data_IF_250975357076
#
_entry.id   IF_250975357076
#
_cell.length_a   1.000
_cell.length_b   1.000
_cell.length_c   1.000
_cell.angle_alpha   90.00
_cell.angle_beta   90.00
_cell.angle_gamma   90.00
#
_symmetry.space_group_name_H-M   'P 1'
#
loop_
_entity.id
_entity.type
_entity.pdbx_description
1 polymer ?
#
# COMPACT_ATOMS: atom_id res chain seq x y z
N UNK A 1 3.44 -50.12 -13.79
CA UNK A 1 3.22 -48.94 -14.71
C UNK A 1 2.40 -48.05 -13.86
N UNK A 2 2.32 -47.03 -12.97
CA UNK A 2 1.38 -46.74 -12.48
C UNK A 2 1.82 -45.09 -13.24
N UNK A 3 0.55 -44.67 -14.02
CA UNK A 3 0.53 -42.92 -14.12
C UNK A 3 0.20 -42.34 -13.45
N UNK A 4 1.22 -42.16 -12.78
CA UNK A 4 0.98 -40.17 -11.77
C UNK A 4 0.78 -39.34 -12.85
N UNK A 5 -0.46 -39.10 -12.63
CA UNK A 5 -1.06 -38.10 -13.19
C UNK A 5 -0.71 -36.63 -12.55
N UNK A 6 0.40 -36.06 -13.12
CA UNK A 6 0.27 -34.69 -13.43
C UNK A 6 -0.89 -33.52 -12.66
N UNK A 7 -1.02 -33.60 -11.08
CA UNK A 7 -1.82 -32.68 -10.45
C UNK A 7 -1.86 -31.37 -10.35
N UNK A 8 -0.81 -30.67 -11.38
CA UNK A 8 -0.17 -29.29 -10.74
C UNK A 8 -0.52 -29.06 -12.37
N UNK A 9 -1.11 -29.11 -13.51
CA UNK A 9 -1.40 -28.48 -14.47
C UNK A 9 -2.82 -27.69 -14.90
N UNK A 10 -2.99 -27.04 -13.24
CA UNK A 10 -3.86 -26.55 -13.76
C UNK A 10 -4.51 -25.61 -15.08
N UNK A 11 -5.16 -25.92 -15.63
CA UNK A 11 -5.26 -25.29 -16.59
C UNK A 11 -5.48 -23.83 -16.48
N UNK A 12 -4.58 -23.16 -17.26
CA UNK A 12 -4.34 -21.83 -17.17
C UNK A 12 -5.67 -20.68 -18.00
N UNK A 13 -6.30 -20.18 -16.94
CA UNK A 13 -7.16 -19.00 -17.47
C UNK A 13 -7.09 -18.19 -18.60
N UNK A 14 -7.49 -18.50 -19.60
CA UNK A 14 -7.20 -17.66 -20.95
C UNK A 14 -7.06 -16.38 -20.02
N UNK A 15 -8.06 -15.80 -19.64
CA UNK A 15 -8.27 -14.51 -19.17
C UNK A 15 -7.04 -13.88 -18.32
N UNK A 16 -6.17 -14.57 -17.76
CA UNK A 16 -4.91 -14.54 -17.01
C UNK A 16 -4.05 -14.13 -17.70
N UNK A 17 -3.97 -14.66 -18.79
CA UNK A 17 -2.60 -14.73 -20.33
C UNK A 17 -3.18 -12.92 -20.40
N UNK A 18 -4.65 -12.98 -20.82
CA UNK A 18 -5.40 -11.39 -21.70
C UNK A 18 -4.25 -10.59 -20.69
N UNK A 19 -4.80 -10.38 -19.87
CA UNK A 19 -4.48 -9.28 -19.05
C UNK A 19 -2.70 -9.10 -18.98
N UNK A 20 -2.18 -10.49 -18.81
CA UNK A 20 -0.29 -10.07 -18.51
C UNK A 20 -0.23 -9.69 -19.96
N UNK A 21 -0.78 -9.90 -21.16
CA UNK A 21 -0.70 -9.12 -22.57
C UNK A 21 -1.07 -7.74 -22.22
N UNK A 22 -2.06 -7.46 -21.90
CA UNK A 22 -2.29 -5.92 -21.64
C UNK A 22 -1.91 -5.52 -21.11
N UNK A 23 -1.25 -5.97 -19.85
CA UNK A 23 -0.59 -5.25 -19.13
C UNK A 23 1.28 -4.81 -19.24
N UNK A 24 1.75 -5.90 -20.04
CA UNK A 24 2.95 -5.68 -21.17
C UNK A 24 2.53 -4.71 -22.00
N UNK A 25 1.53 -4.91 -22.88
CA UNK A 25 1.17 -3.89 -23.88
C UNK A 25 1.21 -2.02 -23.50
N UNK A 26 0.82 -2.34 -22.43
CA UNK A 26 0.32 -0.75 -21.67
C UNK A 26 1.70 -0.31 -20.62
N UNK A 27 2.78 -1.25 -20.56
CA UNK A 27 4.08 -0.50 -19.97
C UNK A 27 5.26 -1.25 -21.45
N UNK A 28 4.79 -0.71 -22.55
CA UNK A 28 5.63 -0.90 -23.41
C UNK A 28 6.52 -2.24 -24.15
N UNK A 29 6.24 -2.96 -23.50
CA UNK A 29 6.56 -4.25 -23.74
C UNK A 29 5.82 -5.26 -24.72
N UNK A 30 5.21 -4.51 -25.70
CA UNK A 30 4.27 -5.52 -26.80
C UNK A 30 4.93 -6.72 -27.03
N UNK A 31 6.42 -6.67 -27.65
CA UNK A 31 6.91 -7.72 -28.16
C UNK A 31 7.59 -9.10 -27.11
N UNK A 32 7.08 -8.98 -26.21
CA UNK A 32 7.56 -9.96 -25.08
C UNK A 32 6.40 -10.85 -25.12
N UNK A 33 6.51 -12.07 -25.37
CA UNK A 33 5.61 -13.53 -25.02
C UNK A 33 4.64 -13.09 -23.77
N UNK A 34 3.65 -13.20 -23.22
CA UNK A 34 2.63 -13.77 -22.05
C UNK A 34 3.29 -14.86 -21.61
N UNK A 35 3.86 -14.98 -20.35
CA UNK A 35 4.51 -16.13 -19.84
C UNK A 35 3.55 -16.46 -18.54
N UNK A 36 3.12 -17.87 -18.48
CA UNK A 36 2.06 -18.51 -17.77
C UNK A 36 2.77 -17.86 -16.42
N UNK A 37 3.96 -17.82 -15.64
CA UNK A 37 4.49 -17.22 -14.23
C UNK A 37 4.08 -15.84 -14.47
N UNK A 38 3.66 -14.98 -15.44
CA UNK A 38 3.86 -13.54 -15.15
C UNK A 38 2.57 -13.59 -14.97
N UNK A 39 1.58 -14.38 -15.79
CA UNK A 39 -0.56 -14.17 -15.53
C UNK A 39 -0.82 -14.90 -13.85
N UNK A 40 0.16 -15.93 -13.35
CA UNK A 40 -0.52 -16.41 -12.13
C UNK A 40 0.26 -15.30 -11.28
N UNK A 41 1.31 -14.40 -11.37
CA UNK A 41 1.78 -13.30 -10.53
C UNK A 41 1.33 -12.16 -10.67
N UNK A 42 0.31 -11.66 -11.50
CA UNK A 42 -0.36 -10.85 -12.14
C UNK A 42 -1.91 -11.06 -10.87
N UNK A 43 -2.32 -12.30 -11.03
CA UNK A 43 -3.27 -12.96 -10.36
C UNK A 43 -3.68 -13.01 -8.91
N UNK A 44 -2.42 -13.47 -8.08
CA UNK A 44 -2.39 -13.48 -6.98
C UNK A 44 -2.02 -11.91 -6.44
N UNK A 45 -0.98 -11.50 -7.00
CA UNK A 45 -1.31 -9.88 -6.65
C UNK A 45 -2.37 -8.84 -6.67
N UNK A 46 -3.19 -9.65 -8.00
CA UNK A 46 -4.22 -8.23 -7.52
C UNK A 46 -5.22 -8.96 -6.67
N UNK A 47 -5.34 -10.10 -6.22
CA UNK A 47 -6.10 -10.78 -5.36
C UNK A 47 -6.06 -10.81 -3.77
N UNK A 48 -4.88 -9.91 -3.85
CA UNK A 48 -3.76 -10.36 -2.14
C UNK A 48 -3.90 -8.25 -2.08
N UNK A 49 -4.01 -7.62 -3.50
CA UNK A 49 -4.21 -6.30 -3.37
C UNK A 49 -5.61 -5.98 -2.66
N UNK A 50 -6.45 -6.36 -3.62
CA UNK A 50 -8.10 -6.59 -3.11
C UNK A 50 -8.63 -7.22 -1.67
N UNK A 51 -7.60 -8.69 -1.08
CA UNK A 51 -7.71 -8.59 0.15
C UNK A 51 -7.34 -7.89 1.41
N UNK A 52 -6.10 -7.22 1.10
CA UNK A 52 -5.35 -5.79 1.68
C UNK A 52 -6.31 -4.58 1.66
N UNK A 53 -6.94 -4.58 0.59
CA UNK A 53 -7.94 -3.02 0.61
C UNK A 53 -9.32 -3.72 1.50
N UNK A 54 -9.85 -4.42 1.13
CA UNK A 54 -11.04 -5.32 2.29
C UNK A 54 -10.64 -5.19 3.74
N UNK A 55 -9.61 -5.63 3.89
CA UNK A 55 -8.89 -5.57 5.33
C UNK A 55 -8.60 -4.08 5.93
N UNK A 56 -8.22 -3.54 5.66
CA UNK A 56 -8.09 -2.05 5.13
C UNK A 56 -9.79 -1.75 5.55
N UNK A 57 -10.42 -1.96 4.69
CA UNK A 57 -11.92 -1.18 4.77
C UNK A 57 -12.61 -1.68 6.61
N UNK A 58 -12.09 -2.76 6.96
CA UNK A 58 -12.77 -3.62 8.03
C UNK A 58 -12.03 -3.13 8.58
N UNK A 59 -11.10 -2.77 8.97
CA UNK A 59 -10.21 -1.99 10.06
C UNK A 59 -10.48 -0.79 10.33
N UNK A 60 -10.81 -0.09 9.17
CA UNK A 60 -11.82 1.06 9.62
C UNK A 60 -12.76 1.35 9.68
N UNK A 61 -13.56 0.15 9.48
CA UNK A 61 -15.07 0.42 9.93
C UNK A 61 -15.46 -0.62 11.45
N UNK A 62 -13.95 -1.31 12.07
CA UNK A 62 -13.87 -2.04 13.47
C UNK A 62 -13.49 -0.45 14.13
N UNK A 63 -12.34 0.41 14.00
CA UNK A 63 -11.62 1.63 14.30
C UNK A 63 -12.76 2.42 14.56
N UNK A 64 -14.06 2.74 13.69
CA UNK A 64 -15.04 3.41 13.61
C UNK A 64 -16.14 3.01 14.93
N UNK A 65 -16.45 1.37 14.53
CA UNK A 65 -17.42 1.08 15.95
C UNK A 65 -16.63 1.68 17.53
N UNK A 66 -15.49 0.99 17.12
CA UNK A 66 -14.51 1.51 18.94
C UNK A 66 -14.72 2.76 18.98
N UNK A 67 -14.81 4.04 18.33
CA UNK A 67 -15.23 5.43 18.81
C UNK A 67 -16.32 5.48 18.71
N UNK A 68 -17.71 4.47 17.81
CA UNK A 68 -19.06 4.78 18.14
C UNK A 68 -19.60 4.41 20.38
N UNK A 69 -18.76 2.62 20.13
CA UNK A 69 -19.27 2.23 20.85
C UNK A 69 -18.69 2.35 22.53
N UNK A 70 -17.39 2.92 22.39
CA UNK A 70 -16.21 3.83 23.41
C UNK A 70 -16.19 4.97 23.56
N UNK A 71 -16.91 5.69 22.55
CA UNK A 71 -17.09 6.97 22.95
C UNK A 71 -17.81 7.23 24.21
N UNK A 72 -17.71 8.40 25.17
CA UNK A 72 -19.12 8.56 26.00
C UNK A 72 -20.00 9.17 25.94
N UNK A 73 -20.51 8.11 25.53
CA UNK A 73 -21.94 8.23 25.80
C UNK A 73 -22.82 8.12 27.32
N UNK A 74 -22.36 9.74 27.52
CA UNK A 74 -23.13 9.67 28.47
C UNK A 74 -22.50 10.07 29.98
N UNK A 75 -21.41 10.78 30.51
CA UNK A 75 -21.52 10.98 32.00
C UNK A 75 -22.54 12.33 32.02
N UNK A 76 -23.65 11.65 32.23
CA UNK A 76 -24.80 12.27 32.93
C UNK A 76 -25.12 11.51 34.58
N UNK A 77 -24.30 11.33 34.54
CA UNK A 77 -24.20 10.79 35.97
C UNK A 77 -23.06 10.28 36.32
N UNK A 78 -22.62 10.69 37.65
CA UNK A 78 -21.12 11.39 37.68
C UNK A 78 -19.81 9.94 38.83
N UNK A 79 -19.16 9.90 39.19
CA UNK A 79 -18.53 9.65 39.89
C UNK A 79 -17.22 8.99 39.31
N UNK A 80 -16.11 9.37 39.20
CA UNK A 80 -14.86 8.88 39.44
C UNK A 80 -14.39 7.32 39.33
N UNK A 81 -14.97 6.80 38.52
CA UNK A 81 -14.68 5.35 37.55
C UNK A 81 -13.26 5.81 37.17
N UNK A 82 -12.23 4.42 37.58
CA UNK A 82 -11.19 4.33 37.18
C UNK A 82 -11.62 4.28 34.92
N UNK A 83 -10.63 4.97 34.54
CA UNK A 83 -10.41 5.12 32.94
C UNK A 83 -10.77 3.93 32.19
N UNK A 84 -11.34 3.62 31.50
CA UNK A 84 -12.10 2.48 30.58
C UNK A 84 -11.37 1.34 30.02
N UNK A 85 -9.93 0.56 30.94
CA UNK A 85 -9.00 0.29 29.79
C UNK A 85 -9.47 -0.52 28.52
N UNK A 86 -10.60 -0.86 28.89
CA UNK A 86 -11.32 -1.85 27.77
C UNK A 86 -10.96 -1.29 26.03
N UNK A 87 -11.76 0.31 26.03
CA UNK A 87 -11.07 0.18 24.72
C UNK A 87 -10.04 0.53 23.99
N UNK A 88 -9.34 0.90 24.86
CA UNK A 88 -7.73 0.73 24.88
C UNK A 88 -6.97 -0.35 24.31
N UNK A 89 -7.73 -1.54 25.12
CA UNK A 89 -7.10 -3.12 25.05
C UNK A 89 -7.79 -3.13 23.43
N UNK A 90 -9.15 -3.29 23.28
CA UNK A 90 -10.05 -3.71 22.41
C UNK A 90 -8.85 -2.67 20.88
N UNK A 91 -8.55 -1.51 21.00
CA UNK A 91 -8.13 -1.34 20.32
C UNK A 91 -6.43 -1.72 19.91
N UNK A 92 -5.77 -2.06 21.08
CA UNK A 92 -4.38 -2.61 20.58
C UNK A 92 -4.81 -4.12 19.84
N UNK A 93 -5.68 -4.62 20.14
CA UNK A 93 -6.21 -6.04 19.96
C UNK A 93 -5.93 -5.90 18.17
N UNK A 94 -7.15 -5.23 18.09
CA UNK A 94 -7.41 -4.44 16.43
C UNK A 94 -6.59 -4.42 16.01
N UNK A 95 -5.73 -3.36 16.23
CA UNK A 95 -3.75 -3.17 15.56
C UNK A 95 -3.10 -4.41 15.55
N UNK A 96 -3.44 -5.36 16.24
CA UNK A 96 -2.35 -6.48 16.36
C UNK A 96 -3.09 -7.64 15.47
N UNK A 97 -4.29 -7.64 15.64
CA UNK A 97 -5.40 -8.29 14.67
C UNK A 97 -5.25 -7.92 13.05
N UNK A 98 -5.12 -6.97 13.00
CA UNK A 98 -5.08 -5.81 11.59
C UNK A 98 -3.22 -6.11 11.22
N UNK A 99 -2.42 -5.97 11.73
CA UNK A 99 -1.00 -6.13 11.51
C UNK A 99 -0.57 -7.65 11.23
N UNK A 100 -1.22 -8.75 12.06
CA UNK A 100 -1.04 -10.08 11.98
C UNK A 100 -1.09 -10.57 10.61
N UNK A 101 -3.12 -9.76 10.24
CA UNK A 101 -3.52 -10.73 9.41
C UNK A 101 -2.74 -10.07 8.09
N UNK A 102 -2.24 -9.03 7.87
CA UNK A 102 -1.38 -8.21 6.72
C UNK A 102 -0.04 -9.64 6.75
N UNK A 103 0.67 -9.40 7.59
CA UNK A 103 1.65 -10.49 7.84
C UNK A 103 1.61 -12.08 7.41
N UNK A 104 0.13 -12.05 7.75
CA UNK A 104 -0.33 -14.01 7.21
C UNK A 104 -0.60 -13.62 5.40
N UNK A 105 -1.17 -12.38 5.00
CA UNK A 105 -1.42 -12.21 3.57
C UNK A 105 -0.11 -11.99 2.72
N UNK A 106 1.18 -11.85 3.17
CA UNK A 106 2.46 -11.61 3.18
C UNK A 106 2.97 -12.75 2.92
N UNK A 107 3.04 -13.60 4.33
CA UNK A 107 3.41 -15.21 4.19
C UNK A 107 3.07 -15.80 3.20
N UNK A 108 1.80 -16.14 2.72
CA UNK A 108 0.84 -16.71 1.52
C UNK A 108 1.33 -16.45 0.35
N UNK A 109 1.52 -14.97 -0.19
CA UNK A 109 2.40 -14.78 -1.47
C UNK A 109 3.45 -15.03 -1.19
N UNK A 110 4.53 -15.24 -0.37
CA UNK A 110 5.44 -15.79 -0.36
C UNK A 110 5.90 -17.15 -0.35
N UNK A 111 4.89 -17.95 -0.04
CA UNK A 111 4.76 -19.55 -0.03
C UNK A 111 4.45 -19.79 -1.24
N UNK A 112 3.36 -19.07 -2.33
CA UNK A 112 2.91 -19.35 -3.53
C UNK A 112 4.21 -18.94 -4.87
N UNK A 113 4.84 -17.99 -4.19
CA UNK A 113 6.05 -17.44 -5.04
C UNK A 113 6.70 -18.78 -5.18
N UNK A 114 7.20 -18.79 -3.64
CA UNK A 114 8.84 -19.85 -3.72
C UNK A 114 8.40 -21.72 -4.62
N UNK A 115 6.71 -21.74 -4.29
CA UNK A 115 6.65 -23.19 -4.89
C UNK A 115 5.91 -22.99 -6.36
N UNK A 116 6.00 -21.35 -6.80
CA UNK A 116 6.31 -21.38 -8.47
C UNK A 116 7.56 -21.03 -8.89
N UNK A 117 8.72 -20.70 -8.06
CA UNK A 117 9.83 -20.60 -8.16
C UNK A 117 11.01 -22.05 -8.17
N UNK A 118 10.29 -23.11 -7.56
CA UNK A 118 10.73 -24.65 -7.27
C UNK A 118 10.00 -25.27 -8.80
N UNK A 119 9.37 -24.99 -9.12
CA UNK A 119 8.61 -25.54 -10.94
C UNK A 119 9.64 -24.96 -11.95
N UNK A 120 9.99 -23.86 -11.77
CA UNK A 120 10.93 -23.80 -13.12
C UNK A 120 12.54 -24.43 -13.43
N UNK A 121 12.54 -25.12 -14.59
CA UNK A 121 13.64 -26.04 -14.75
C UNK A 121 14.77 -24.85 -15.06
N UNK A 122 14.73 -23.98 -15.35
CA UNK A 122 16.14 -22.88 -15.27
C UNK A 122 16.26 -21.93 -14.50
N UNK A 123 17.09 -21.67 -13.45
CA UNK A 123 17.26 -20.53 -12.98
C UNK A 123 18.61 -19.39 -13.48
N UNK A 124 17.88 -18.18 -14.29
CA UNK A 124 18.75 -17.39 -14.26
C UNK A 124 18.56 -16.23 -12.90
N UNK A 125 19.08 -16.48 -11.94
CA UNK A 125 18.95 -16.06 -10.35
C UNK A 125 20.05 -14.60 -10.54
N UNK A 126 19.96 -13.68 -11.05
CA UNK A 126 20.34 -12.12 -11.15
C UNK A 126 19.61 -11.45 -9.61
N UNK A 127 20.86 -11.79 -8.79
CA UNK A 127 20.22 -10.51 -7.35
C UNK A 127 20.37 -9.34 -7.61
N UNK A 128 19.37 -8.76 -8.52
CA UNK A 128 19.26 -7.17 -8.31
C UNK A 128 18.78 -6.58 -7.31
N UNK A 129 19.36 -6.28 -6.02
CA UNK A 129 18.79 -6.10 -5.00
C UNK A 129 18.84 -4.40 -5.35
N UNK A 130 17.21 -4.33 -5.86
CA UNK A 130 16.88 -2.68 -6.53
C UNK A 130 16.66 -2.14 -4.82
N UNK A 131 17.61 -1.07 -4.19
CA UNK A 131 17.50 -0.18 -3.57
C UNK A 131 16.06 0.50 -3.73
N UNK A 132 15.78 0.73 -2.58
CA UNK A 132 14.66 1.59 -2.34
C UNK A 132 14.45 3.25 -2.64
N UNK A 133 15.71 3.66 -3.20
CA UNK A 133 15.80 4.66 -3.56
C UNK A 133 15.71 4.76 -5.31
N UNK A 134 15.40 3.19 -6.06
CA UNK A 134 15.50 2.96 -7.39
C UNK A 134 14.06 2.57 -7.43
N UNK A 135 13.23 2.06 -6.33
CA UNK A 135 11.48 1.50 -6.57
C UNK A 135 11.47 3.01 -6.34
N UNK A 136 11.29 3.26 -5.30
CA UNK A 136 10.25 4.43 -4.49
C UNK A 136 10.64 6.02 -5.08
N UNK A 137 11.70 6.29 -5.34
CA UNK A 137 12.22 7.62 -5.83
C UNK A 137 11.78 8.18 -4.44
N UNK A 138 13.58 9.54 -4.56
CA UNK A 138 13.37 9.99 -3.20
C UNK A 138 12.33 11.26 -2.34
N UNK A 139 11.81 11.57 -4.07
CA UNK A 139 10.13 12.92 -3.84
C UNK A 139 9.06 11.81 -3.72
N UNK A 140 8.97 10.58 -3.62
CA UNK A 140 7.55 9.69 -3.16
C UNK A 140 7.99 9.41 -1.93
N UNK A 141 9.23 9.11 -1.66
CA UNK A 141 9.71 8.90 0.01
C UNK A 141 9.15 9.97 1.01
N UNK A 142 9.87 11.04 0.41
CA UNK A 142 9.79 12.30 1.05
C UNK A 142 8.10 12.53 1.46
N UNK A 143 7.62 12.35 -0.19
CA UNK A 143 5.84 12.93 0.00
C UNK A 143 5.25 11.92 1.53
N UNK A 144 5.37 9.93 1.23
CA UNK A 144 4.82 9.77 1.94
C UNK A 144 5.07 10.20 3.59
N UNK A 145 6.67 10.08 3.53
CA UNK A 145 7.19 10.49 5.48
C UNK A 145 6.97 11.78 5.67
N UNK A 146 6.50 12.69 5.05
CA UNK A 146 5.81 14.29 5.42
C UNK A 146 4.50 14.01 5.74
N UNK A 147 3.84 13.21 4.72
CA UNK A 147 2.50 13.12 4.89
C UNK A 147 2.01 12.38 6.38
N UNK A 148 2.65 11.67 6.38
CA UNK A 148 2.45 10.61 8.39
C UNK A 148 2.73 11.78 9.09
N UNK A 149 4.16 12.55 8.89
CA UNK A 149 4.19 13.27 9.86
C UNK A 149 3.67 14.40 10.32
N UNK A 150 2.96 15.26 9.04
CA UNK A 150 1.84 16.22 9.36
C UNK A 150 0.41 15.46 10.25
N UNK A 151 0.04 14.17 9.62
CA UNK A 151 -0.85 13.91 9.97
C UNK A 151 -0.74 13.64 12.00
N UNK A 152 0.34 12.71 12.07
CA UNK A 152 0.69 12.52 13.56
C UNK A 152 0.67 13.92 14.34
N UNK A 153 1.17 14.77 13.70
CA UNK A 153 1.27 15.76 14.19
C UNK A 153 0.61 16.52 14.57
N UNK A 154 -0.26 16.94 13.59
CA UNK A 154 -1.66 17.56 13.70
C UNK A 154 -2.37 16.46 15.00
N UNK A 155 -2.31 15.02 14.65
CA UNK A 155 -3.48 14.33 15.94
C UNK A 155 -2.90 14.66 17.23
N UNK A 156 -1.56 14.82 17.18
CA UNK A 156 -0.87 15.16 18.30
C UNK A 156 -1.58 16.40 19.10
N UNK A 157 -1.26 17.54 18.34
CA UNK A 157 -1.92 18.42 18.62
C UNK A 157 -2.99 18.52 19.01
N UNK A 158 -4.36 18.05 18.42
CA UNK A 158 -5.59 17.80 19.05
C UNK A 158 -5.32 16.92 20.40
N UNK A 159 -4.76 16.27 20.99
CA UNK A 159 -4.21 16.06 22.39
C UNK A 159 -4.50 16.39 22.95
N UNK A 160 -3.47 18.09 22.84
CA UNK A 160 -3.90 19.45 23.98
C UNK A 160 -5.15 20.02 23.91
N UNK A 161 -6.19 19.60 23.32
CA UNK A 161 -7.59 19.93 23.26
C UNK A 161 -8.34 19.56 24.52
N UNK A 162 -9.12 20.77 25.08
CA UNK A 162 -9.68 20.74 26.46
C UNK A 162 -10.49 20.07 26.07
N UNK A 163 -11.33 19.79 25.04
CA UNK A 163 -12.49 18.71 25.24
C UNK A 163 -12.44 17.03 24.85
N UNK A 164 -12.84 16.55 26.51
CA UNK A 164 -12.50 15.11 26.56
C UNK A 164 -13.10 14.60 24.84
N UNK A 165 -13.79 14.61 24.71
CA UNK A 165 -14.40 13.81 23.55
C UNK A 165 -13.55 14.22 22.14
N UNK A 166 -12.89 15.06 21.75
CA UNK A 166 -11.93 15.21 21.01
C UNK A 166 -10.25 14.96 21.15
N UNK A 167 -9.82 14.41 22.46
CA UNK A 167 -8.84 13.94 22.97
C UNK A 167 -8.81 12.56 22.72
N UNK A 168 -10.15 12.13 23.08
CA UNK A 168 -10.55 10.55 23.01
C UNK A 168 -10.41 9.92 21.29
N UNK A 169 -10.89 10.79 20.50
CA UNK A 169 -11.17 11.09 19.29
C UNK A 169 -9.67 10.98 18.21
N UNK A 170 -9.04 12.33 18.88
CA UNK A 170 -7.46 11.99 18.64
C UNK A 170 -6.69 10.83 18.94
N UNK A 171 -6.82 10.23 20.03
CA UNK A 171 -5.98 9.09 20.42
C UNK A 171 -6.43 7.56 19.68
N UNK A 172 -7.52 7.57 19.37
CA UNK A 172 -8.07 6.60 18.33
C UNK A 172 -7.38 6.45 17.11
N UNK A 173 -7.64 8.05 16.17
CA UNK A 173 -6.96 8.44 15.43
C UNK A 173 -5.61 8.57 15.25
N UNK A 174 -4.72 8.99 16.04
CA UNK A 174 -3.49 8.38 16.06
C UNK A 174 -2.82 6.92 16.23
N UNK A 175 -3.48 5.90 16.63
CA UNK A 175 -3.35 4.63 16.89
C UNK A 175 -4.00 3.86 15.78
N UNK A 176 -4.46 4.74 14.97
CA UNK A 176 -4.84 4.04 13.51
C UNK A 176 -3.81 4.17 12.30
N UNK A 177 -3.50 6.05 12.63
CA UNK A 177 -2.40 6.25 11.34
C UNK A 177 -0.76 5.73 12.03
N UNK A 178 -0.59 5.04 13.47
CA UNK A 178 0.56 4.31 13.88
C UNK A 178 0.44 3.18 13.09
N UNK A 179 -0.78 2.64 13.19
CA UNK A 179 -1.07 1.02 12.38
C UNK A 179 -0.75 1.05 10.86
N UNK A 180 -1.33 1.91 10.34
CA UNK A 180 -1.28 2.05 8.59
C UNK A 180 -0.01 2.68 8.69
N UNK A 181 0.68 3.35 9.64
CA UNK A 181 2.06 3.68 8.79
C UNK A 181 2.88 2.24 9.05
N UNK A 182 2.96 1.50 10.29
CA UNK A 182 3.73 0.07 10.48
C UNK A 182 2.79 -0.87 9.18
N UNK A 183 2.03 -0.76 8.83
CA UNK A 183 1.51 -2.02 7.63
C UNK A 183 1.93 -1.37 6.08
N UNK A 184 2.40 0.26 6.34
CA UNK A 184 3.11 0.84 4.79
C UNK A 184 4.13 0.29 5.03
N UNK A 185 5.06 0.25 5.85
CA UNK A 185 6.81 -0.03 6.16
C UNK A 185 6.88 -1.47 6.21
N UNK A 186 5.80 -2.62 6.96
CA UNK A 186 6.47 -4.23 6.56
C UNK A 186 5.59 -4.22 4.63
N UNK A 187 4.88 -3.63 4.11
CA UNK A 187 5.14 -3.75 2.34
C UNK A 187 5.71 -3.67 1.93
N UNK A 188 6.28 -1.91 2.33
CA UNK A 188 7.51 -1.39 1.55
C UNK A 188 8.86 -2.38 1.80
N UNK A 189 8.91 -2.92 2.98
CA UNK A 189 9.89 -4.13 3.39
C UNK A 189 10.02 -4.77 2.77
N UNK A 190 8.53 -5.46 2.24
CA UNK A 190 8.69 -6.94 1.63
C UNK A 190 8.88 -6.63 0.31
N UNK A 191 7.95 -5.47 -0.17
CA UNK A 191 8.54 -4.88 -2.20
C UNK A 191 10.51 -5.26 -1.79
N UNK A 192 10.51 -4.62 -1.04
CA UNK A 192 12.67 -4.03 -1.36
C UNK A 192 13.42 -5.64 -1.05
N UNK A 193 12.93 -6.61 0.04
CA UNK A 193 13.49 -8.08 0.27
C UNK A 193 13.65 -9.25 -0.45
N UNK A 194 12.20 -8.87 -1.62
CA UNK A 194 11.63 -10.07 -2.28
C UNK A 194 13.07 -10.40 -3.02
N UNK A 195 13.74 -11.62 -3.08
CA UNK A 195 14.32 -11.95 -4.80
C UNK A 195 14.08 -11.25 -5.83
N UNK A 196 14.81 -10.85 -7.00
CA UNK A 196 13.90 -11.18 -8.34
C UNK A 196 14.22 -12.46 -8.93
N UNK A 197 13.16 -13.15 -9.68
CA UNK A 197 13.11 -14.71 -9.68
C UNK A 197 12.44 -14.87 -10.86
N UNK A 198 13.02 -14.67 -12.20
CA UNK A 198 12.54 -14.88 -13.73
C UNK A 198 12.84 -15.87 -14.37
N UNK A 199 12.28 -16.07 -15.41
CA UNK A 199 13.02 -17.50 -16.46
C UNK A 199 14.13 -16.72 -17.05
N UNK A 200 13.74 -15.53 -17.51
CA UNK A 200 14.57 -14.99 -18.93
C UNK A 200 14.47 -13.29 -18.56
N UNK A 201 15.75 -12.27 -19.29
CA UNK A 201 16.48 -10.80 -19.36
C UNK A 201 14.81 -10.13 -19.44
N UNK A 202 13.79 -10.64 -20.07
CA UNK A 202 12.67 -9.76 -20.61
C UNK A 202 11.80 -9.67 -19.12
N UNK A 203 11.23 -11.23 -18.98
CA UNK A 203 11.15 -11.44 -17.50
C UNK A 203 11.33 -10.66 -16.30
N UNK A 204 12.61 -10.38 -16.27
CA UNK A 204 13.32 -9.38 -14.78
C UNK A 204 12.68 -8.46 -15.46
N UNK A 205 12.95 -7.83 -16.08
CA UNK A 205 12.60 -6.45 -16.37
C UNK A 205 11.18 -6.49 -15.52
N UNK A 206 10.31 -7.18 -16.41
CA UNK A 206 8.75 -7.09 -16.24
C UNK A 206 8.49 -7.16 -14.46
N UNK A 207 8.60 -7.89 -14.11
CA UNK A 207 8.73 -8.18 -12.86
C UNK A 207 9.92 -7.29 -11.72
N UNK A 208 10.82 -6.89 -12.03
CA UNK A 208 11.28 -5.32 -11.95
C UNK A 208 10.26 -4.19 -11.63
N UNK A 209 9.42 -3.78 -12.99
CA UNK A 209 8.78 -2.56 -13.33
C UNK A 209 7.07 -2.86 -12.69
N UNK A 210 6.59 -4.29 -11.90
CA UNK A 210 5.60 -4.43 -11.39
C UNK A 210 6.17 -4.15 -9.69
N UNK A 211 7.71 -4.50 -9.42
CA UNK A 211 7.66 -3.84 -7.86
C UNK A 211 7.74 -2.72 -7.48
N UNK A 212 8.28 -1.76 -8.86
CA UNK A 212 8.24 -0.62 -8.64
C UNK A 212 6.32 0.17 -8.73
N UNK A 213 5.94 -0.59 -9.23
CA UNK A 213 4.51 -0.07 -9.55
C UNK A 213 3.65 -0.56 -7.78
N UNK A 214 4.01 -1.60 -7.60
CA UNK A 214 3.41 -2.46 -6.17
C UNK A 214 3.88 -1.01 -5.08
N UNK A 215 5.12 -0.80 -5.07
CA UNK A 215 5.77 -0.16 -3.81
C UNK A 215 5.34 1.44 -3.86
N UNK A 216 4.81 2.04 -5.32
CA UNK A 216 4.26 3.43 -5.42
C UNK A 216 2.71 3.05 -5.24
N UNK A 217 2.20 1.83 -5.49
CA UNK A 217 0.74 2.02 -4.95
C UNK A 217 0.71 1.87 -3.11
N UNK A 218 1.39 1.09 -2.58
CA UNK A 218 1.47 0.99 -1.21
C UNK A 218 2.06 2.15 -0.44
N UNK A 219 2.67 3.14 -0.79
CA UNK A 219 2.90 4.41 -0.39
C UNK A 219 2.18 5.83 -1.22
N UNK A 220 0.87 5.07 -1.42
CA UNK A 220 0.12 6.34 -2.09
C UNK A 220 -0.63 6.61 -0.32
N UNK A 221 -0.60 7.72 -0.32
CA UNK A 221 -1.26 8.44 1.07
C UNK A 221 -2.91 8.18 1.03
N UNK A 222 -3.53 7.34 0.21
CA UNK A 222 -4.82 7.36 0.18
C UNK A 222 -5.49 7.02 1.35
N UNK A 223 -4.86 5.82 2.41
CA UNK A 223 -5.63 5.93 3.67
C UNK A 223 -5.65 7.33 4.82
N UNK A 224 -4.61 8.02 4.59
CA UNK A 224 -4.38 9.02 5.09
C UNK A 224 -5.67 10.29 4.98
N UNK A 225 -5.61 10.26 3.62
CA UNK A 225 -6.91 11.11 2.87
C UNK A 225 -8.05 10.81 3.10
N UNK A 226 -8.65 9.46 3.40
CA UNK A 226 -9.87 9.16 3.56
C UNK A 226 -10.59 9.18 5.44
N UNK A 227 -9.13 9.65 6.15
CA UNK A 227 -9.58 9.59 7.50
C UNK A 227 -10.56 11.14 7.84
N UNK A 228 -10.56 12.13 7.44
CA UNK A 228 -10.95 13.49 8.04
C UNK A 228 -12.75 12.97 7.79
N UNK A 229 -13.50 12.45 7.33
CA UNK A 229 -14.68 12.30 7.18
C UNK A 229 -15.03 11.07 8.93
N UNK A 230 -13.94 10.86 10.01
CA UNK A 230 -14.15 9.86 10.39
C UNK A 230 -14.12 10.76 12.27
N UNK A 231 -13.98 11.99 12.20
CA UNK A 231 -14.59 13.04 13.11
C UNK A 231 -15.92 13.94 12.96
N UNK A 232 -17.15 13.07 13.32
CA UNK A 232 -17.93 13.59 12.16
C UNK A 232 -18.29 14.79 13.13
N UNK A 233 -18.72 15.66 12.61
CA UNK A 233 -19.32 16.92 12.95
C UNK A 233 -20.53 17.09 13.92
N UNK A 234 -20.44 15.93 14.60
CA UNK A 234 -22.01 15.75 15.38
C UNK A 234 -20.95 15.86 17.01
N UNK A 235 -22.18 17.67 16.86
CA UNK A 235 -21.63 18.50 17.90
C UNK A 235 -20.71 19.29 18.20
N UNK A 236 -20.37 20.55 17.93
CA UNK A 236 -20.17 21.14 18.73
C UNK A 236 -19.80 22.99 17.73
N UNK A 237 -20.37 23.54 18.62
CA UNK A 237 -20.44 25.19 18.03
C UNK A 237 -19.24 25.77 17.96
N UNK A 238 -18.30 25.19 17.96
CA UNK A 238 -16.98 25.82 17.99
C UNK A 238 -15.60 26.01 17.42
N UNK A 239 -15.46 26.90 16.85
CA UNK A 239 -14.37 27.48 15.96
C UNK A 239 -12.84 27.15 15.71
N UNK A 240 -12.35 25.83 17.10
CA UNK A 240 -11.63 24.98 17.23
C UNK A 240 -11.57 23.93 16.02
N UNK A 241 -12.96 23.75 15.65
CA UNK A 241 -13.08 22.73 14.17
C UNK A 241 -12.68 22.70 13.00
N UNK A 242 -12.58 23.83 12.69
CA UNK A 242 -12.55 24.99 11.76
C UNK A 242 -11.14 24.69 10.77
N UNK A 243 -10.54 25.07 11.58
CA UNK A 243 -9.05 25.70 11.17
C UNK A 243 -8.57 24.01 11.56
N UNK A 244 -8.63 22.93 11.87
CA UNK A 244 -8.84 21.34 12.07
C UNK A 244 -9.02 20.70 10.98
N UNK A 245 -10.62 21.24 10.27
CA UNK A 245 -10.76 20.48 8.98
C UNK A 245 -10.09 21.11 7.75
N UNK A 246 -9.62 22.47 7.53
CA UNK A 246 -8.90 23.23 7.19
C UNK A 246 -7.63 22.68 6.62
N UNK A 247 -6.97 22.72 7.87
CA UNK A 247 -5.63 22.15 7.77
C UNK A 247 -5.04 20.66 6.98
N UNK A 248 -6.37 19.18 7.68
CA UNK A 248 -6.52 18.44 7.02
C UNK A 248 -6.55 18.61 5.33
N UNK A 249 -7.98 19.31 4.97
CA UNK A 249 -8.00 19.63 3.67
C UNK A 249 -6.94 20.09 2.87
N UNK A 250 -6.15 20.85 3.88
CA UNK A 250 -4.58 21.48 2.59
C UNK A 250 -3.82 20.33 2.53
N UNK A 251 -3.03 19.59 3.75
CA UNK A 251 -2.82 18.22 3.59
C UNK A 251 -2.99 17.64 2.72
N UNK A 252 -4.46 17.08 2.11
CA UNK A 252 -5.06 16.31 1.38
C UNK A 252 -4.76 16.74 -0.28
N UNK A 253 -5.04 18.28 -0.16
CA UNK A 253 -4.71 18.89 -1.61
C UNK A 253 -3.59 19.24 -1.62
N UNK A 254 -2.76 19.84 -1.04
CA UNK A 254 -1.29 19.71 -1.05
C UNK A 254 -0.44 18.48 -1.42
N UNK A 255 -0.95 17.18 -0.78
CA UNK A 255 -0.51 15.74 -0.98
C UNK A 255 -0.76 15.20 -2.54
N UNK A 256 -1.91 15.95 -3.25
CA UNK A 256 -2.65 15.47 -4.18
C UNK A 256 -2.32 16.03 -5.48
N UNK A 257 -1.42 17.20 -4.78
CA UNK A 257 -0.82 18.33 -6.32
C UNK A 257 0.35 17.54 -6.08
N UNK A 258 1.15 17.99 -5.37
CA UNK A 258 2.39 16.79 -5.18
C UNK A 258 2.48 15.64 -5.81
N UNK A 259 2.05 14.60 -5.44
CA UNK A 259 1.43 13.31 -6.24
C UNK A 259 1.63 13.58 -7.74
N UNK A 260 0.45 14.58 -8.31
CA UNK A 260 0.27 14.67 -9.89
C UNK A 260 1.47 15.45 -10.14
N UNK A 261 2.17 16.39 -9.76
CA UNK A 261 3.67 17.04 -10.16
C UNK A 261 4.46 15.92 -10.45
N UNK A 262 4.83 14.54 -9.09
CA UNK A 262 6.03 13.75 -8.79
C UNK A 262 5.59 13.12 -10.43
N UNK A 263 4.40 12.40 -10.44
CA UNK A 263 3.73 11.52 -11.51
C UNK A 263 3.96 11.90 -12.92
N UNK A 264 3.85 13.55 -13.19
CA UNK A 264 4.03 14.21 -14.66
C UNK A 264 5.36 14.21 -14.76
N UNK A 265 6.16 14.66 -13.85
CA UNK A 265 7.73 14.56 -13.90
C UNK A 265 8.11 13.53 -14.13
N UNK A 266 8.03 12.15 -13.43
CA UNK A 266 8.17 11.24 -13.82
C UNK A 266 7.84 10.37 -15.62
N UNK A 267 7.00 10.44 -16.13
CA UNK A 267 6.18 10.56 -17.16
C UNK A 267 7.16 11.14 -18.70
N UNK A 268 7.45 12.56 -18.07
CA UNK A 268 8.57 13.64 -18.62
C UNK A 268 10.05 12.81 -19.23
N UNK A 269 10.41 12.72 -17.80
CA UNK A 269 11.46 11.81 -18.26
C UNK A 269 11.44 10.67 -18.51
N UNK A 270 10.84 10.02 -18.56
CA UNK A 270 10.67 8.69 -19.11
C UNK A 270 10.22 8.96 -21.15
N UNK A 271 9.06 9.70 -21.38
CA UNK A 271 9.67 10.17 -22.74
C UNK A 271 10.61 10.69 -22.98
N UNK A 272 11.31 11.27 -22.25
CA UNK A 272 12.30 12.19 -23.11
C UNK A 272 14.00 11.08 -22.98
N UNK A 273 14.17 9.92 -22.47
CA UNK A 273 15.17 8.75 -22.33
C UNK A 273 14.98 7.89 -24.12
N UNK A 274 13.37 7.73 -23.93
CA UNK A 274 12.93 7.44 -25.27
C UNK A 274 13.29 8.24 -26.57
N UNK A 275 13.15 9.31 -26.32
CA UNK A 275 13.48 9.76 -27.74
C UNK A 275 15.04 10.27 -27.77
N UNK A 276 15.75 10.19 -26.53
CA UNK A 276 17.47 10.32 -26.91
C UNK A 276 17.77 8.33 -27.42
N UNK A 277 16.98 7.44 -27.16
CA UNK A 277 17.57 6.11 -27.69
C UNK A 277 17.12 6.28 -29.02
N UNK A 278 15.79 6.87 -29.86
CA UNK A 278 15.65 6.68 -30.58
C UNK A 278 17.09 7.28 -31.92
N UNK A 279 17.23 8.42 -31.38
CA UNK A 279 18.38 9.52 -31.82
C UNK A 279 20.05 8.86 -32.16
N UNK A 280 20.17 7.51 -31.58
CA UNK A 280 20.99 7.47 -31.16
C UNK A 280 21.25 5.77 -31.78
N UNK A 281 20.13 5.43 -32.20
CA UNK A 281 19.92 4.54 -33.88
C UNK A 281 20.79 4.56 -34.82
N UNK A 282 21.67 5.24 -35.37
CA UNK A 282 22.27 5.45 -36.14
C UNK A 282 23.28 3.76 -35.98
N UNK A 283 23.08 2.40 -37.12
CA UNK A 283 24.19 1.71 -37.49
C UNK A 283 25.27 2.72 -37.28
N UNK A 284 26.60 2.62 -36.59
CA UNK A 284 27.70 2.66 -37.42
C UNK A 284 28.14 1.16 -38.23
N UNK A 285 28.13 1.48 -39.55
CA UNK A 285 28.71 0.71 -40.15
C UNK A 285 30.07 0.42 -39.94
N UNK A 286 30.19 -1.11 -39.78
CA UNK A 286 31.40 -1.35 -39.88
C UNK A 286 31.44 -3.15 -40.11
#
# INVERSE_FOLDING_TARGET
MSTLTSKDEQPERPADLERARLWLTGHGLPDVPPTALLAKRLAVRQNTRLASQILLAVFIVALALVYTVGGPLEDASGANGPYPYRPLLLLALLVAAFVSAQALLDRRVRHVDRQAAAGLRRRAAHPVHLGWRAVLGPARAALAATTFACAIALTAGALAASAPGVRYAAGVLLVGLCAAAAVTAVQLRHVLTSPAVADDEPALTADALLRIEDAREVTAPTMVWCMPWYIPSASMAGTAVVWWNVAWFALIAGGAVTLVLITLRTARGAALARRGTTRHGRPADL
#
